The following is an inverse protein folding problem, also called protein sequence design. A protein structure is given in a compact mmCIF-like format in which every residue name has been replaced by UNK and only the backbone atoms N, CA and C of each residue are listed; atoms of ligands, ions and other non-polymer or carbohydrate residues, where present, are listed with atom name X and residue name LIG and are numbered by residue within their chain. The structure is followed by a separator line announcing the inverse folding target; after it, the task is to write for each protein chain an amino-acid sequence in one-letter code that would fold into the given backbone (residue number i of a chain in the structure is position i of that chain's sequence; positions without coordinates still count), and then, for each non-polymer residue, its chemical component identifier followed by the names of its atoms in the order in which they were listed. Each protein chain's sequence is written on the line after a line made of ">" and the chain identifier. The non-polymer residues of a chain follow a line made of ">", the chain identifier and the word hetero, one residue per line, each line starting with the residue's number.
data_IF_601797294067
#
_entry.id   IF_601797294067
#
_cell.length_a   1.000
_cell.length_b   1.000
_cell.length_c   1.000
_cell.angle_alpha   90.00
_cell.angle_beta   90.00
_cell.angle_gamma   90.00
#
_symmetry.space_group_name_H-M   'P 1'
#
loop_
_entity.id
_entity.type
_entity.pdbx_description
1 polymer ?
#
# COMPACT_ATOMS: atom_id res chain seq x y z
N UNK A 1 12.31 12.45 -21.65
CA UNK A 1 11.17 11.75 -21.26
C UNK A 1 10.80 12.47 -20.09
N UNK A 2 9.73 13.20 -19.28
CA UNK A 2 9.40 13.62 -18.51
C UNK A 2 8.17 12.71 -18.12
N UNK A 3 7.67 12.41 -16.89
CA UNK A 3 7.30 11.86 -15.81
C UNK A 3 6.74 12.22 -14.88
N UNK A 4 5.24 12.93 -14.31
CA UNK A 4 5.08 13.29 -13.33
C UNK A 4 3.64 12.58 -12.97
N UNK A 5 4.32 11.83 -11.53
CA UNK A 5 3.20 10.70 -11.33
C UNK A 5 2.63 11.06 -9.77
N UNK A 6 1.54 10.13 -9.54
CA UNK A 6 0.64 10.15 -8.47
C UNK A 6 0.26 11.05 -7.76
N UNK A 7 -0.23 12.00 -9.09
CA UNK A 7 -1.05 13.19 -8.63
C UNK A 7 -2.78 12.53 -8.43
N UNK A 8 -3.21 12.82 -7.24
CA UNK A 8 -4.93 13.15 -6.56
C UNK A 8 -5.08 13.72 -8.23
N UNK A 9 -6.55 13.00 -7.98
CA UNK A 9 -7.81 13.97 -9.07
C UNK A 9 -8.00 15.25 -8.38
N UNK A 10 -7.55 16.31 -8.60
CA UNK A 10 -7.75 17.74 -8.39
C UNK A 10 -7.67 17.99 -9.58
N UNK A 11 -9.12 18.83 -9.93
CA UNK A 11 -9.60 19.52 -10.53
C UNK A 11 -8.97 20.27 -11.10
N UNK A 12 -8.40 21.24 -10.10
CA UNK A 12 -7.22 22.15 -10.38
C UNK A 12 -6.20 21.81 -10.98
N UNK A 13 -5.58 20.45 -11.16
CA UNK A 13 -4.44 20.17 -11.55
C UNK A 13 -4.92 19.57 -12.82
N UNK A 14 -5.85 18.94 -13.47
CA UNK A 14 -6.46 18.83 -15.06
C UNK A 14 -5.88 20.22 -15.77
N UNK A 15 -6.56 21.18 -15.28
CA UNK A 15 -7.02 22.80 -15.74
C UNK A 15 -4.90 23.38 -15.91
N UNK A 16 -4.24 22.96 -14.98
CA UNK A 16 -2.93 23.51 -14.67
C UNK A 16 -1.94 22.82 -15.79
N UNK A 17 -2.37 21.31 -15.57
CA UNK A 17 -1.33 20.81 -16.51
C UNK A 17 -1.69 20.55 -18.02
N UNK A 18 -2.92 20.56 -18.32
CA UNK A 18 -3.12 21.38 -19.96
C UNK A 18 -2.94 22.33 -20.75
N UNK A 19 -2.99 23.56 -19.41
CA UNK A 19 -2.13 24.61 -19.76
C UNK A 19 -0.80 25.13 -20.22
N UNK A 20 -0.65 24.21 -18.78
CA UNK A 20 0.97 24.53 -18.47
C UNK A 20 1.83 24.03 -19.50
N UNK A 21 1.01 22.58 -19.71
CA UNK A 21 1.81 21.52 -20.59
C UNK A 21 1.70 20.69 -21.27
N UNK A 22 0.71 21.36 -22.55
CA UNK A 22 -0.18 20.89 -24.00
C UNK A 22 0.55 19.72 -24.22
N UNK A 23 1.77 19.04 -24.25
CA UNK A 23 1.62 18.43 -24.74
C UNK A 23 2.32 16.99 -24.04
N UNK A 24 1.89 16.89 -22.31
CA UNK A 24 1.75 15.95 -22.05
C UNK A 24 0.49 15.24 -22.12
N UNK A 25 0.42 13.85 -21.96
CA UNK A 25 -0.70 12.54 -22.14
C UNK A 25 -0.97 12.58 -20.59
N UNK A 26 -2.25 12.44 -20.15
CA UNK A 26 -2.96 12.18 -18.89
C UNK A 26 -3.17 10.56 -19.06
N UNK A 27 -2.42 9.70 -18.13
CA UNK A 27 -3.16 8.03 -17.92
C UNK A 27 -2.86 8.03 -16.03
N UNK A 28 -4.11 6.54 -16.48
CA UNK A 28 -4.34 6.36 -14.86
C UNK A 28 -3.65 4.68 -14.84
N UNK A 29 -2.49 4.39 -13.82
CA UNK A 29 -2.14 3.60 -13.15
C UNK A 29 -3.63 3.00 -12.74
N UNK A 30 -3.09 1.99 -11.78
CA UNK A 30 -3.36 1.34 -10.76
C UNK A 30 -3.41 1.93 -9.31
N UNK A 31 -4.99 2.36 -8.99
CA UNK A 31 -5.38 2.72 -8.05
C UNK A 31 -4.63 2.80 -6.78
N UNK A 32 -4.64 3.52 -5.78
CA UNK A 32 -4.10 3.33 -4.44
C UNK A 32 -5.10 3.16 -3.89
N UNK A 33 -4.87 2.23 -2.50
CA UNK A 33 -5.92 1.78 -1.99
C UNK A 33 -6.21 2.22 -0.13
N UNK A 34 -6.63 3.20 0.00
CA UNK A 34 -6.98 4.11 1.09
C UNK A 34 -8.06 3.56 2.39
N UNK A 35 -7.52 2.98 3.44
CA UNK A 35 -8.87 2.69 4.25
C UNK A 35 -9.01 4.15 5.66
N UNK A 36 -10.16 4.89 5.68
CA UNK A 36 -10.32 5.61 6.33
C UNK A 36 -10.36 5.42 7.99
N UNK A 37 -9.91 5.69 8.95
CA UNK A 37 -9.86 5.01 10.41
C UNK A 37 -11.13 5.75 10.52
N UNK A 38 -11.97 5.01 11.55
CA UNK A 38 -12.70 5.61 12.29
C UNK A 38 -12.51 6.04 13.40
N UNK A 39 -12.76 7.41 14.27
CA UNK A 39 -12.63 7.82 15.35
C UNK A 39 -13.07 7.25 16.56
N UNK A 40 -13.66 5.89 16.51
CA UNK A 40 -14.03 5.33 17.86
C UNK A 40 -13.02 4.16 17.73
N UNK A 41 -11.96 3.55 17.00
CA UNK A 41 -11.58 2.46 16.51
C UNK A 41 -10.50 3.23 18.00
N UNK A 42 -10.25 2.48 18.80
CA UNK A 42 -8.82 2.56 19.66
C UNK A 42 -7.99 1.28 19.39
N UNK A 43 -8.49 0.26 18.67
CA UNK A 43 -7.79 -1.21 19.13
C UNK A 43 -8.39 -2.03 17.01
N UNK A 44 -7.82 -3.33 17.34
CA UNK A 44 -7.82 -3.79 16.29
C UNK A 44 -9.68 -4.45 16.52
N UNK A 45 -9.90 -4.53 17.60
CA UNK A 45 -11.34 -5.51 18.06
C UNK A 45 -12.16 -4.44 17.52
N UNK A 46 -12.14 -2.90 17.98
CA UNK A 46 -12.95 -2.09 17.55
C UNK A 46 -13.12 -2.19 15.84
N UNK A 47 -11.87 -2.26 15.26
CA UNK A 47 -12.02 -2.55 13.85
C UNK A 47 -12.74 -3.43 13.35
N UNK A 48 -12.77 -5.09 14.28
CA UNK A 48 -12.98 -6.06 13.75
C UNK A 48 -14.54 -6.60 14.20
N UNK A 49 -15.25 -5.51 15.14
CA UNK A 49 -16.10 -5.54 15.60
C UNK A 49 -17.36 -4.70 14.27
N UNK A 50 -16.71 -3.73 13.37
CA UNK A 50 -17.22 -2.85 12.26
C UNK A 50 -17.54 -4.27 11.14
N UNK A 51 -16.44 -5.17 11.05
CA UNK A 51 -17.08 -5.67 9.93
C UNK A 51 -18.26 -6.76 10.04
N UNK A 52 -18.25 -7.18 8.77
CA UNK A 52 -19.54 -8.42 8.56
C UNK A 52 -19.58 -9.51 8.89
N UNK A 53 -19.76 -10.61 9.31
CA UNK A 53 -19.68 -11.38 9.73
C UNK A 53 -18.59 -12.26 9.22
N UNK A 54 -18.67 -12.81 7.51
CA UNK A 54 -18.07 -13.33 7.07
C UNK A 54 -16.57 -12.77 7.17
N UNK A 55 -16.20 -11.27 7.41
CA UNK A 55 -15.17 -10.94 6.99
C UNK A 55 -14.01 -11.18 8.41
N UNK A 56 -14.90 -11.09 9.44
CA UNK A 56 -14.53 -11.08 11.03
C UNK A 56 -14.26 -12.64 11.36
N UNK A 57 -14.79 -13.26 10.62
CA UNK A 57 -14.14 -14.77 11.00
C UNK A 57 -13.08 -14.56 10.14
N UNK A 58 -13.06 -14.43 9.14
CA UNK A 58 -11.61 -14.61 7.78
C UNK A 58 -10.85 -13.68 8.86
N UNK A 59 -11.14 -12.56 9.05
CA UNK A 59 -9.46 -11.56 10.37
C UNK A 59 -9.11 -12.96 11.58
N UNK A 60 -10.05 -13.04 12.14
CA UNK A 60 -9.88 -13.64 13.28
C UNK A 60 -9.28 -14.85 12.59
N UNK A 61 -8.94 -15.73 11.75
CA UNK A 61 -8.83 -16.77 11.23
C UNK A 61 -7.67 -16.32 10.72
N UNK A 62 -6.82 -15.42 10.38
CA UNK A 62 -5.73 -14.92 9.88
C UNK A 62 -4.81 -14.74 10.97
N UNK A 63 -5.44 -14.05 12.19
CA UNK A 63 -4.54 -13.74 13.32
C UNK A 63 -4.31 -14.96 14.11
N UNK A 64 -5.22 -16.21 14.02
CA UNK A 64 -4.96 -17.41 14.81
C UNK A 64 -3.55 -17.81 14.06
N UNK A 65 -3.74 -17.98 12.90
CA UNK A 65 -2.83 -18.51 12.11
C UNK A 65 -1.45 -17.91 12.32
N UNK A 66 -1.33 -16.67 12.67
CA UNK A 66 -0.54 -15.48 13.03
C UNK A 66 0.31 -15.40 14.29
N UNK A 67 -0.61 -16.03 15.30
CA UNK A 67 -0.19 -16.46 16.99
C UNK A 67 1.27 -16.51 17.15
N UNK A 68 1.83 -17.30 16.45
CA UNK A 68 3.38 -17.44 16.92
C UNK A 68 3.93 -16.20 16.05
N UNK A 69 3.93 -15.07 15.51
CA UNK A 69 4.30 -14.07 14.52
C UNK A 69 4.98 -13.17 15.60
N UNK A 70 5.78 -12.44 16.14
CA UNK A 70 6.55 -11.73 17.27
C UNK A 70 6.90 -10.71 16.05
N UNK A 71 6.69 -9.20 16.94
CA UNK A 71 6.81 -8.12 15.83
C UNK A 71 7.93 -7.16 16.79
N UNK A 72 9.24 -6.96 16.32
CA UNK A 72 9.79 -6.01 16.73
C UNK A 72 10.04 -4.72 16.21
N UNK A 73 10.23 -3.55 16.70
CA UNK A 73 10.81 -2.21 16.28
C UNK A 73 11.94 -2.25 16.17
N UNK A 74 12.26 -1.68 15.02
CA UNK A 74 13.62 -1.69 14.38
C UNK A 74 13.65 0.09 14.53
N UNK A 75 14.90 0.13 15.29
CA UNK A 75 15.87 1.87 14.96
C UNK A 75 17.16 1.68 14.43
N UNK A 76 17.96 2.55 14.42
CA UNK A 76 19.35 3.10 14.02
C UNK A 76 20.26 2.22 14.29
N UNK A 77 20.17 1.50 15.74
CA UNK A 77 20.82 0.87 16.58
C UNK A 77 20.56 -0.42 16.41
N UNK A 78 19.24 -1.15 16.69
CA UNK A 78 19.56 -2.36 16.83
C UNK A 78 18.97 -3.11 15.39
N UNK A 79 18.86 -2.29 14.32
CA UNK A 79 18.45 -2.60 12.97
C UNK A 79 19.67 -3.34 12.21
N UNK A 80 20.92 -3.13 12.32
CA UNK A 80 22.05 -3.20 11.67
C UNK A 80 22.49 -4.61 11.32
N UNK A 81 21.96 -5.55 13.10
CA UNK A 81 22.26 -7.26 12.33
C UNK A 81 21.50 -7.64 11.01
N UNK A 82 20.09 -6.70 11.17
CA UNK A 82 19.22 -7.51 10.43
C UNK A 82 19.20 -7.10 9.13
N UNK A 83 20.05 -5.88 8.35
CA UNK A 83 19.80 -4.97 7.05
C UNK A 83 20.01 -5.77 6.29
N UNK A 84 20.69 -7.14 5.94
CA UNK A 84 21.03 -7.83 4.80
C UNK A 84 19.47 -8.50 4.71
N UNK A 85 18.90 -9.35 5.85
CA UNK A 85 17.91 -9.96 5.70
C UNK A 85 16.69 -9.40 5.41
N UNK A 86 16.48 -8.11 5.82
CA UNK A 86 15.59 -7.05 5.53
C UNK A 86 15.70 -6.79 3.86
N UNK A 87 16.50 -6.64 3.49
CA UNK A 87 16.64 -6.23 1.98
C UNK A 87 16.65 -7.48 1.18
N UNK A 88 16.94 -8.42 1.41
CA UNK A 88 16.77 -10.11 0.93
C UNK A 88 15.04 -10.77 0.68
N UNK A 89 14.48 -9.93 1.85
CA UNK A 89 12.72 -10.43 2.06
C UNK A 89 12.44 -8.74 1.31
N UNK A 90 12.78 -8.13 1.37
CA UNK A 90 12.00 -6.61 0.02
C UNK A 90 12.02 -6.98 -1.24
N UNK A 91 13.36 -7.35 -1.89
CA UNK A 91 13.64 -8.42 -3.10
C UNK A 91 13.02 -9.38 -3.53
N UNK A 92 12.42 -10.26 -2.64
CA UNK A 92 11.51 -11.70 -2.75
C UNK A 92 10.07 -10.84 -3.39
N UNK A 93 9.83 -9.53 -2.74
CA UNK A 93 8.41 -9.02 -3.31
C UNK A 93 8.59 -8.06 -4.48
N UNK A 94 9.84 -7.71 -4.56
CA UNK A 94 10.37 -6.54 -5.40
C UNK A 94 10.35 -7.14 -6.92
N UNK A 95 10.95 -7.96 -7.10
CA UNK A 95 11.39 -9.31 -7.92
C UNK A 95 9.58 -10.23 -8.78
N UNK A 96 9.24 -10.22 -7.70
CA UNK A 96 8.04 -11.16 -7.80
C UNK A 96 6.72 -9.82 -8.35
N UNK A 97 7.05 -8.73 -8.00
CA UNK A 97 6.09 -7.50 -8.77
C UNK A 97 5.90 -7.51 -10.57
N UNK A 98 7.35 -8.34 -10.57
CA UNK A 98 7.92 -8.17 -12.16
C UNK A 98 8.17 -6.68 -12.76
N UNK A 99 7.72 -5.67 -12.47
CA UNK A 99 8.24 -4.47 -13.06
C UNK A 99 8.46 -3.47 -12.21
N UNK A 100 9.81 -3.17 -11.80
CA UNK A 100 10.04 -2.15 -11.09
C UNK A 100 10.33 -1.05 -11.53
N UNK A 101 10.20 0.61 -11.19
CA UNK A 101 11.42 1.67 -12.17
C UNK A 101 12.22 1.74 -11.06
N UNK A 102 12.44 1.77 -9.52
CA UNK A 102 13.50 1.93 -8.89
C UNK A 102 13.65 0.68 -7.97
N UNK A 103 15.48 0.11 -8.14
CA UNK A 103 15.52 -0.76 -7.28
C UNK A 103 16.19 -0.26 -5.92
N UNK A 104 16.00 -0.15 -4.24
CA UNK A 104 16.33 0.39 -3.47
C UNK A 104 18.39 -0.22 -3.18
N UNK A 105 18.65 0.79 -2.61
CA UNK A 105 19.94 1.23 -2.48
C UNK A 105 19.59 -0.57 -1.39
N UNK A 106 20.87 -0.93 -0.51
CA UNK A 106 20.90 -1.65 0.53
C UNK A 106 21.02 -0.94 1.67
N UNK A 107 21.07 0.13 1.85
CA UNK A 107 21.46 1.10 3.07
C UNK A 107 20.20 2.19 3.07
N UNK A 108 18.95 2.23 2.30
CA UNK A 108 17.86 2.69 2.31
C UNK A 108 17.21 2.58 3.72
N UNK A 109 17.32 1.21 4.20
CA UNK A 109 16.21 1.62 5.55
C UNK A 109 17.20 1.97 6.62
N UNK A 110 17.86 1.82 6.55
CA UNK A 110 18.86 2.04 7.94
C UNK A 110 19.05 3.82 7.58
N UNK A 111 19.21 4.41 6.46
CA UNK A 111 19.22 5.87 5.97
C UNK A 111 18.29 5.95 6.70
N UNK A 112 16.98 6.21 6.49
CA UNK A 112 15.64 6.49 6.97
C UNK A 112 15.60 6.56 8.43
N UNK A 113 15.74 5.02 8.75
CA UNK A 113 15.81 5.20 10.41
C UNK A 113 17.12 5.86 10.80
N UNK A 114 17.42 6.28 10.35
CA UNK A 114 18.85 7.42 10.93
C UNK A 114 18.34 8.82 10.71
N UNK A 115 17.91 9.19 9.86
CA UNK A 115 17.32 10.35 9.49
C UNK A 115 16.00 10.90 9.27
N UNK A 116 15.22 10.06 9.94
CA UNK A 116 13.73 9.90 9.48
C UNK A 116 13.18 9.57 10.32
N UNK A 117 13.42 9.15 11.28
CA UNK A 117 13.18 8.58 12.66
C UNK A 117 11.78 8.60 13.71
N UNK A 118 11.46 10.46 13.24
CA UNK A 118 10.42 10.70 13.88
C UNK A 118 9.02 10.78 12.85
N UNK A 119 9.15 10.46 11.17
CA UNK A 119 7.97 10.38 10.63
C UNK A 119 7.68 8.50 9.84
N UNK A 120 8.99 8.34 10.39
CA UNK A 120 9.65 6.66 10.24
C UNK A 120 9.81 5.33 10.35
N UNK A 121 9.16 4.45 10.31
CA UNK A 121 9.00 3.37 11.32
C UNK A 121 9.33 2.02 10.76
N UNK A 122 10.00 1.19 11.15
CA UNK A 122 9.91 -0.18 10.14
C UNK A 122 9.83 -1.16 11.59
N UNK A 123 9.49 -2.20 11.21
CA UNK A 123 9.23 -3.37 12.42
C UNK A 123 9.31 -4.56 11.33
N UNK A 124 10.33 -5.61 12.06
CA UNK A 124 10.41 -6.94 11.95
C UNK A 124 9.66 -7.89 12.38
N UNK A 125 9.57 -9.09 11.87
CA UNK A 125 8.54 -9.97 12.12
C UNK A 125 9.04 -11.40 12.34
N UNK A 126 9.33 -11.68 13.19
CA UNK A 126 10.02 -12.79 13.46
C UNK A 126 9.01 -14.37 13.86
N UNK A 127 9.54 -15.46 12.86
CA UNK A 127 8.39 -16.86 13.13
C UNK A 127 9.62 -17.75 14.08
N UNK A 128 8.91 -18.62 15.29
CA UNK A 128 10.41 -19.42 16.09
C UNK A 128 11.94 -18.64 15.87
N UNK A 129 12.50 -17.33 16.47
CA UNK A 129 12.98 -16.69 16.24
C UNK A 129 13.70 -16.74 14.80
N UNK A 130 13.48 -16.90 13.65
CA UNK A 130 13.52 -16.17 12.71
C UNK A 130 13.08 -15.13 11.93
N UNK A 131 14.07 -14.35 10.99
CA UNK A 131 13.04 -13.07 10.95
C UNK A 131 12.63 -13.60 9.37
N UNK A 132 11.18 -13.88 9.28
CA UNK A 132 10.33 -13.78 7.66
C UNK A 132 9.71 -12.73 6.81
N UNK A 133 9.58 -11.54 8.20
CA UNK A 133 8.85 -10.24 7.21
C UNK A 133 9.54 -9.39 7.68
N UNK A 134 9.43 -7.87 7.14
CA UNK A 134 9.30 -6.78 7.23
C UNK A 134 8.06 -5.66 6.74
N UNK A 135 8.10 -4.79 7.58
CA UNK A 135 7.21 -3.52 6.83
C UNK A 135 7.75 -2.25 7.54
N UNK A 136 7.40 -1.34 6.38
CA UNK A 136 8.03 0.01 7.20
C UNK A 136 7.04 0.76 7.04
N UNK A 137 6.79 2.31 7.29
CA UNK A 137 5.54 2.91 6.80
C UNK A 137 6.70 4.48 7.41
N UNK A 138 5.60 5.50 6.82
CA UNK A 138 5.91 6.65 7.21
C UNK A 138 4.15 7.60 7.48
N UNK A 139 4.43 8.45 8.32
CA UNK A 139 3.77 9.12 9.09
C UNK A 139 3.93 10.75 8.10
N UNK A 140 2.75 10.82 7.96
CA UNK A 140 2.28 12.27 6.89
C UNK A 140 1.22 13.20 7.24
N UNK A 141 1.89 13.88 8.14
CA UNK A 141 0.27 14.39 8.74
C UNK A 141 -0.60 13.43 9.70
N UNK A 142 -1.54 13.45 8.94
CA UNK A 142 -2.60 12.41 9.55
C UNK A 142 -2.86 11.35 9.16
N UNK A 143 -1.73 11.30 7.88
CA UNK A 143 -2.08 9.96 6.87
C UNK A 143 -1.10 8.96 7.35
N UNK A 144 -1.31 7.56 7.41
CA UNK A 144 -0.09 6.83 7.28
C UNK A 144 0.06 5.82 6.31
N UNK A 145 1.17 6.25 5.85
CA UNK A 145 1.79 5.49 4.41
C UNK A 145 2.14 4.51 5.04
N UNK A 146 1.59 3.14 4.40
CA UNK A 146 2.49 1.81 4.19
C UNK A 146 3.35 2.05 2.99
N UNK A 147 4.84 1.84 3.62
CA UNK A 147 5.80 1.85 3.15
C UNK A 147 6.21 1.19 2.28
N UNK A 148 6.60 -0.03 2.47
CA UNK A 148 7.81 -1.21 1.73
C UNK A 148 7.19 -2.31 2.69
N UNK A 149 6.97 -3.56 2.03
CA UNK A 149 6.87 -4.56 2.79
C UNK A 149 7.76 -5.71 2.23
N UNK A 150 8.24 -6.66 2.81
CA UNK A 150 8.78 -8.27 2.32
C UNK A 150 8.62 -8.77 3.27
N UNK A 151 8.52 -10.28 2.58
CA UNK A 151 8.21 -11.56 3.45
C UNK A 151 8.75 -12.84 2.69
N UNK A 152 9.25 -13.92 3.18
CA UNK A 152 9.25 -15.11 3.00
C UNK A 152 8.15 -15.81 2.27
N UNK A 153 7.69 -16.06 1.03
CA UNK A 153 6.73 -16.52 0.52
C UNK A 153 6.12 -17.78 0.73
N UNK A 154 7.23 -18.75 1.34
CA UNK A 154 7.02 -20.08 1.66
C UNK A 154 6.26 -20.52 2.94
N UNK A 155 6.23 -19.08 3.28
CA UNK A 155 5.06 -18.61 4.72
C UNK A 155 4.15 -18.38 4.35
N UNK A 156 3.76 -17.50 3.20
CA UNK A 156 2.82 -17.33 3.24
C UNK A 156 1.75 -18.31 3.66
N UNK A 157 1.17 -19.07 2.85
CA UNK A 157 0.32 -20.04 2.72
C UNK A 157 -0.26 -20.17 4.03
N UNK A 158 0.74 -20.97 4.72
CA UNK A 158 0.55 -21.44 5.93
C UNK A 158 0.20 -20.18 7.15
N UNK A 159 0.88 -18.84 7.13
CA UNK A 159 0.37 -18.03 8.17
C UNK A 159 -0.16 -17.03 7.30
N UNK A 160 -0.72 -17.00 6.28
CA UNK A 160 -1.57 -15.86 5.86
C UNK A 160 -0.54 -14.71 6.11
N UNK A 161 0.32 -14.85 5.31
CA UNK A 161 1.87 -13.50 6.52
C UNK A 161 1.25 -12.32 5.85
N UNK A 162 0.74 -11.62 4.22
CA UNK A 162 0.57 -10.96 3.87
C UNK A 162 -0.54 -10.39 4.61
N UNK A 163 -1.56 -11.04 4.59
CA UNK A 163 -2.86 -10.31 5.66
C UNK A 163 -2.61 -9.98 6.94
N UNK A 164 -1.94 -11.09 7.56
CA UNK A 164 -1.16 -10.58 8.88
C UNK A 164 -0.35 -9.46 8.70
N UNK A 165 0.45 -8.72 8.05
CA UNK A 165 1.38 -7.81 7.82
C UNK A 165 0.36 -6.45 7.45
N UNK A 166 -1.03 -6.56 6.92
CA UNK A 166 -1.83 -5.13 6.59
C UNK A 166 -2.98 -5.05 8.02
N UNK A 167 -3.22 -6.60 8.45
CA UNK A 167 -3.65 -6.29 9.91
C UNK A 167 -2.80 -5.45 10.99
N UNK A 168 -1.50 -6.09 10.77
CA UNK A 168 -0.25 -5.47 12.17
C UNK A 168 0.33 -3.48 11.29
N UNK A 169 -0.53 -3.93 10.29
CA UNK A 169 -0.02 -2.18 9.57
C UNK A 169 -1.10 -1.53 10.20
N UNK A 170 -2.37 -1.94 9.80
CA UNK A 170 -3.61 -1.42 10.22
C UNK A 170 -3.68 -1.01 11.57
N UNK A 171 -3.27 -2.06 12.95
CA UNK A 171 -3.35 -1.90 14.25
C UNK A 171 -2.26 -0.62 14.59
N UNK A 172 -0.90 -0.60 14.01
CA UNK A 172 -0.18 0.52 13.81
C UNK A 172 -0.77 1.69 13.72
N UNK A 173 -1.40 1.90 12.31
CA UNK A 173 -2.30 2.97 11.72
C UNK A 173 -3.00 3.41 12.94
N UNK A 174 -3.78 2.95 13.92
CA UNK A 174 -4.88 2.94 14.74
C UNK A 174 -4.65 3.47 15.98
N UNK A 175 -3.16 2.81 16.39
CA UNK A 175 -2.67 3.16 17.20
C UNK A 175 -1.56 4.51 17.37
N UNK A 176 -0.98 5.07 16.62
CA UNK A 176 -0.63 6.33 16.51
C UNK A 176 -1.75 7.43 16.13
N UNK A 177 -2.93 7.00 15.62
CA UNK A 177 -4.23 7.87 16.09
C UNK A 177 -4.36 8.42 14.44
N UNK A 178 -3.80 7.90 13.41
CA UNK A 178 -4.08 8.62 11.81
C UNK A 178 -5.65 7.97 11.71
N UNK A 179 -5.97 9.39 10.64
CA UNK A 179 -7.05 9.49 10.29
C UNK A 179 -7.66 8.72 8.93
N UNK A 180 -6.19 8.06 8.21
CA UNK A 180 -6.63 7.12 7.04
C UNK A 180 -4.76 6.23 6.77
N UNK A 181 -5.00 5.07 6.60
CA UNK A 181 -4.06 4.32 6.01
C UNK A 181 -4.22 4.26 4.12
N UNK A 182 -3.41 4.50 3.81
CA UNK A 182 -2.75 4.13 2.54
C UNK A 182 -2.11 3.05 2.57
N UNK A 183 -2.55 1.72 2.28
CA UNK A 183 -1.81 1.06 1.74
C UNK A 183 -1.08 0.71 0.33
N UNK A 184 -0.92 2.03 -0.19
CA UNK A 184 0.06 1.89 -1.50
C UNK A 184 -1.07 0.95 -2.97
N UNK A 185 -0.29 0.65 -3.99
CA UNK A 185 -0.97 0.07 -4.81
C UNK A 185 -0.92 -1.21 -5.31
N UNK A 186 -1.19 -2.29 -6.04
CA UNK A 186 -1.29 -3.66 -5.89
C UNK A 186 -1.65 -4.20 -5.10
N UNK A 187 -2.20 -5.81 -5.75
CA UNK A 187 -2.97 -6.36 -4.54
C UNK A 187 -4.49 -6.25 -3.98
N UNK A 188 -5.04 -5.19 -4.63
CA UNK A 188 -6.28 -4.66 -4.86
C UNK A 188 -7.38 -5.44 -3.92
N UNK A 189 -7.21 -6.98 -4.18
CA UNK A 189 -8.53 -7.37 -3.55
C UNK A 189 -8.27 -7.67 -2.50
N UNK A 190 -7.16 -7.73 -1.47
CA UNK A 190 -6.72 -8.02 -0.02
C UNK A 190 -7.06 -7.39 0.12
N UNK A 191 -6.62 -5.97 -0.25
CA UNK A 191 -6.44 -4.59 0.41
C UNK A 191 -7.82 -4.69 0.71
N UNK A 192 -9.15 -4.27 -0.71
CA UNK A 192 -10.15 -4.31 -0.62
C UNK A 192 -10.80 -5.12 0.63
N UNK A 193 -10.56 -6.48 1.24
CA UNK A 193 -10.71 -6.77 1.88
C UNK A 193 -10.41 -6.64 3.64
N UNK A 194 -9.70 -5.45 3.91
CA UNK A 194 -9.57 -5.21 5.31
C UNK A 194 -10.06 -3.94 5.44
N UNK A 195 -11.18 -3.28 4.23
CA UNK A 195 -11.84 -2.15 4.05
C UNK A 195 -11.22 -1.28 3.52
N UNK A 196 -10.01 -1.35 2.43
CA UNK A 196 -9.36 -0.08 1.78
C UNK A 196 -10.22 0.47 0.42
N UNK A 197 -10.37 1.09 -0.27
CA UNK A 197 -11.20 1.93 -1.41
C UNK A 197 -10.31 1.88 -2.11
N UNK A 198 -10.85 2.05 -3.39
CA UNK A 198 -9.91 2.17 -4.58
C UNK A 198 -9.87 4.19 -4.04
N UNK A 199 -8.29 4.56 -4.48
CA UNK A 199 -8.71 6.37 -4.79
C UNK A 199 -7.85 6.23 -6.22
N UNK A 200 -8.17 6.75 -7.56
CA UNK A 200 -7.16 7.07 -9.42
C UNK A 200 -6.34 7.95 -8.68
N UNK A 201 -5.20 7.35 -9.02
CA UNK A 201 -3.97 8.28 -9.09
C UNK A 201 -3.45 8.91 -10.74
N UNK A 202 -3.52 9.60 -11.04
CA UNK A 202 -2.73 10.60 -12.88
C UNK A 202 -1.46 10.29 -12.92
N UNK A 203 -1.08 10.22 -14.07
CA UNK A 203 0.01 10.19 -14.02
C UNK A 203 0.12 11.14 -15.42
N UNK A 204 1.24 11.72 -15.86
CA UNK A 204 1.16 12.75 -17.13
C UNK A 204 2.74 12.60 -17.75
N UNK A 205 2.82 12.05 -18.66
CA UNK A 205 3.93 12.14 -19.61
C UNK A 205 4.25 12.68 -21.00
N UNK A 206 5.34 13.29 -21.03
CA UNK A 206 5.82 13.65 -22.28
C UNK A 206 7.23 13.22 -22.91
N UNK A 207 7.58 13.72 -24.12
CA UNK A 207 8.58 13.61 -24.67
C UNK A 207 8.91 14.70 -25.44
N UNK A 208 9.99 14.76 -25.49
CA UNK A 208 10.62 15.98 -26.23
C UNK A 208 10.96 16.12 -27.61
N UNK A 209 10.85 14.60 -27.90
CA UNK A 209 10.50 14.70 -29.97
C UNK A 209 9.19 14.80 -30.22
N UNK A 210 8.91 15.62 -31.03
CA UNK A 210 7.43 15.35 -31.49
C UNK A 210 6.54 13.96 -32.16
N UNK A 211 7.74 13.33 -32.79
CA UNK A 211 7.16 12.50 -33.23
C UNK A 211 7.04 10.78 -32.28
N UNK A 212 7.96 10.51 -31.07
CA UNK A 212 7.79 10.00 -30.16
C UNK A 212 6.47 10.15 -29.24
N UNK A 213 6.73 11.96 -28.79
CA UNK A 213 5.70 12.18 -28.08
C UNK A 213 4.08 11.19 -28.51
N UNK A 214 4.03 11.58 -30.21
CA UNK A 214 2.38 11.23 -31.03
C UNK A 214 1.89 9.52 -30.93
N UNK A 215 3.41 8.94 -30.26
CA UNK A 215 3.07 7.43 -30.31
C UNK A 215 3.26 6.76 -28.60
N UNK A 216 3.49 7.55 -27.68
CA UNK A 216 3.43 7.75 -26.34
C UNK A 216 1.30 7.46 -26.02
N UNK A 217 0.24 7.95 -26.28
CA UNK A 217 -0.35 7.62 -26.05
C UNK A 217 -1.10 5.74 -26.46
N UNK A 218 -0.82 5.54 -27.41
CA UNK A 218 -0.79 4.27 -28.01
C UNK A 218 -0.09 3.24 -27.31
N UNK A 219 1.26 3.11 -26.82
CA UNK A 219 2.01 2.88 -25.79
C UNK A 219 1.27 2.83 -24.46
N UNK A 220 0.87 3.81 -24.09
CA UNK A 220 0.01 3.78 -22.95
C UNK A 220 -1.61 2.97 -22.90
N UNK A 221 -2.11 3.31 -23.93
CA UNK A 221 -3.59 1.75 -24.19
C UNK A 221 -3.10 0.65 -23.84
N UNK A 222 -1.76 -0.02 -24.84
CA UNK A 222 -1.42 -1.26 -24.68
C UNK A 222 -0.72 -1.51 -23.48
N UNK A 223 -0.18 -1.11 -22.54
CA UNK A 223 0.41 -0.94 -21.14
C UNK A 223 -0.23 -1.14 -20.34
N UNK A 224 -1.68 -0.43 -20.32
CA UNK A 224 -2.97 -0.23 -19.06
C UNK A 224 -3.18 -2.00 -18.73
N UNK A 225 -2.87 -1.99 -16.99
CA UNK A 225 -3.20 -3.05 -16.34
C UNK A 225 -4.51 -3.19 -16.73
N UNK A 226 -5.04 -4.68 -17.16
CA UNK A 226 -6.22 -5.42 -17.61
C UNK A 226 -6.54 -5.47 -15.24
N UNK A 227 -7.08 -4.96 -14.57
CA UNK A 227 -7.54 -4.96 -13.55
C UNK A 227 -9.20 -5.67 -13.50
N UNK A 228 -8.63 -7.06 -13.42
CA UNK A 228 -9.62 -7.94 -13.45
C UNK A 228 -9.96 -8.33 -11.78
N UNK A 229 -10.48 -7.91 -10.79
CA UNK A 229 -10.28 -7.81 -9.59
C UNK A 229 -12.00 -7.21 -8.76
N UNK A 230 -12.31 -7.85 -7.90
CA UNK A 230 -13.42 -7.95 -6.72
C UNK A 230 -13.25 -6.97 -6.48
N UNK A 231 -13.85 -5.49 -5.80
CA UNK A 231 -13.68 -4.75 -4.77
C UNK A 231 -14.59 -5.90 -3.74
N UNK A 232 -14.04 -5.81 -2.02
CA UNK A 232 -14.44 -6.37 -0.95
C UNK A 232 -15.27 -4.85 -0.32
N UNK A 233 -16.33 -5.16 0.13
CA UNK A 233 -16.52 -4.09 1.27
C UNK A 233 -17.41 -5.06 2.51
N UNK A 234 -16.20 -4.73 3.53
CA UNK A 234 -16.39 -5.62 4.43
C UNK A 234 -17.26 -5.33 5.66
N UNK A 235 -17.36 -3.92 5.81
CA UNK A 235 -18.17 -3.39 7.08
C UNK A 235 -19.44 -3.60 6.87
N UNK A 236 -20.24 -3.55 7.95
CA UNK A 236 -21.61 -3.32 8.13
C UNK A 236 -22.28 -2.13 7.39
N UNK A 237 -22.23 -1.19 7.52
CA UNK A 237 -22.56 -0.20 6.64
C UNK A 237 -22.14 0.51 5.36
N UNK A 238 -21.40 -0.73 4.90
CA UNK A 238 -21.55 -0.37 3.66
C UNK A 238 -22.23 -0.87 2.35
N UNK A 239 -23.23 -1.63 2.58
CA UNK A 239 -24.32 -1.55 2.45
C UNK A 239 -25.55 -0.96 2.50
N UNK A 240 -25.37 0.48 2.99
CA UNK A 240 -26.23 1.42 3.40
C UNK A 240 -26.08 2.48 2.12
N UNK A 241 -24.86 2.35 1.45
CA UNK A 241 -24.49 3.52 0.71
C UNK A 241 -24.53 2.81 -0.97
N UNK A 242 -25.46 2.20 -1.53
CA UNK A 242 -25.87 1.81 -2.78
C UNK A 242 -26.92 2.91 -3.38
N UNK A 243 -25.47 3.82 -3.78
CA UNK A 243 -26.15 5.22 -4.44
C UNK A 243 -26.52 4.69 -5.54
N UNK A 244 -28.43 5.47 -5.44
CA UNK A 244 -29.44 4.78 -7.25
C UNK A 244 -29.36 5.44 -8.49
N UNK A 245 -28.10 6.39 -8.23
CA UNK A 245 -27.57 6.66 -9.74
C UNK A 245 -26.97 6.07 -10.86
N UNK A 246 -26.63 4.91 -10.62
CA UNK A 246 -25.82 4.18 -11.91
C UNK A 246 -27.03 3.32 -11.98
N UNK A 247 -27.97 3.73 -12.57
CA UNK A 247 -28.78 2.91 -13.72
C UNK A 247 -29.35 3.43 -14.39
N UNK A 248 -28.50 4.11 -16.00
CA UNK A 248 -29.53 5.10 -17.04
C UNK A 248 -28.51 4.98 -18.12
#
# INVERSE_FOLDING_TARGET
>A
MFIVKDLPQLDRLKGLCAYTFPSFYEFTIQPTMVLKLRSDWNSLDDYMNSLQSKYRVKTRKVLKLGEGLEEVAMDSFNFQPYKSIVFELYQQVSIAAGFNLIELHPDYFQTLLEHCSDNFGLKIIFYQSKPIAFYSYIIDGEVFQAHFIGYERSYNNNLELYHNILLRLLQTAINVKAKEINFARTALEIKSSVGAEPHDLFCYIAHKSKIINSVVPHILEFLKPKDDWIQRRPFKDSNLVVNPLLKS
#
